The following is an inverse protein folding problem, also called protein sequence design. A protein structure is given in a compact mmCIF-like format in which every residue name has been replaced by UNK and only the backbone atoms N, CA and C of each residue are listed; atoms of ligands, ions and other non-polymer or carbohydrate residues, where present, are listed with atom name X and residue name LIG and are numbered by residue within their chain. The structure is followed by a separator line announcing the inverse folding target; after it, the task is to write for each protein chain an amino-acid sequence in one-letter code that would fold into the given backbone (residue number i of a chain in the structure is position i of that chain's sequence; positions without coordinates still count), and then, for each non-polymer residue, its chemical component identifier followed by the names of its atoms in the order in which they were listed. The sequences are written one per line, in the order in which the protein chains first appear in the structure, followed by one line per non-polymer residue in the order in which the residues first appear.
data_IF_972838183685
#
_entry.id   IF_972838183685
#
_cell.length_a   1.000
_cell.length_b   1.000
_cell.length_c   1.000
_cell.angle_alpha   90.00
_cell.angle_beta   90.00
_cell.angle_gamma   90.00
#
_symmetry.space_group_name_H-M   'P 1'
#
loop_
_entity.id
_entity.type
_entity.pdbx_description
1 polymer ?
#
# COMPACT_ATOMS: atom_id res chain seq x y z
N UNK A 1 4.53 21.90 -14.87
CA UNK A 1 3.13 21.84 -14.72
C UNK A 1 3.19 20.73 -14.36
N UNK A 2 4.16 20.23 -13.07
CA UNK A 2 3.75 18.86 -12.11
C UNK A 2 3.87 19.15 -10.51
N UNK A 3 3.66 20.73 -10.06
CA UNK A 3 3.89 20.65 -8.69
C UNK A 3 2.14 20.96 -8.34
N UNK A 4 1.45 20.40 -9.20
CA UNK A 4 -0.29 20.32 -8.74
C UNK A 4 -0.56 19.19 -8.08
N UNK A 5 0.45 18.18 -7.99
CA UNK A 5 -0.30 17.18 -7.66
C UNK A 5 -0.39 16.71 -5.85
N UNK A 6 0.96 17.15 -5.42
CA UNK A 6 0.77 17.41 -4.12
C UNK A 6 -0.21 18.11 -3.16
N UNK A 7 -0.74 19.72 -3.99
CA UNK A 7 -1.42 20.38 -3.56
C UNK A 7 -2.79 19.99 -2.79
N UNK A 8 -3.37 18.73 -3.39
CA UNK A 8 -4.74 18.40 -3.03
C UNK A 8 -4.49 18.02 -1.63
N UNK A 9 -3.77 17.80 -0.91
CA UNK A 9 -3.61 17.06 0.19
C UNK A 9 -3.74 18.31 1.40
N UNK A 10 -3.21 19.57 1.03
CA UNK A 10 -2.99 20.92 1.70
C UNK A 10 -4.80 21.15 1.90
N UNK A 11 -5.85 20.84 0.72
CA UNK A 11 -7.04 21.34 0.81
C UNK A 11 -8.10 20.42 1.74
N UNK A 12 -7.50 18.74 2.37
CA UNK A 12 -7.86 18.18 2.94
C UNK A 12 -7.83 18.62 4.49
N UNK A 13 -8.68 17.88 5.34
CA UNK A 13 -9.00 18.09 6.86
C UNK A 13 -8.04 16.63 7.27
N UNK A 14 -7.05 16.87 8.48
CA UNK A 14 -6.70 15.79 8.95
C UNK A 14 -7.56 14.91 9.56
N UNK A 15 -8.77 15.11 10.03
CA UNK A 15 -9.82 14.50 10.60
C UNK A 15 -10.69 13.36 9.77
N UNK A 16 -10.99 14.17 8.76
CA UNK A 16 -11.41 13.18 7.19
C UNK A 16 -10.32 12.39 6.49
N UNK A 17 -9.28 13.06 6.49
CA UNK A 17 -8.17 11.79 6.31
C UNK A 17 -7.98 10.92 6.98
N UNK A 18 -8.19 10.85 8.27
CA UNK A 18 -7.82 10.08 9.05
C UNK A 18 -9.29 8.72 8.85
N UNK A 19 -10.34 9.52 8.62
CA UNK A 19 -11.22 8.59 8.72
C UNK A 19 -11.31 7.55 7.38
N UNK A 20 -11.12 8.35 6.15
CA UNK A 20 -11.00 8.18 4.97
C UNK A 20 -9.74 7.03 5.02
N UNK A 21 -8.67 7.17 5.05
CA UNK A 21 -7.56 6.27 5.77
C UNK A 21 -8.20 4.26 6.34
N UNK A 22 -8.88 4.99 7.18
CA UNK A 22 -9.57 3.99 8.04
C UNK A 22 -10.10 3.22 7.21
N UNK A 23 -11.50 3.38 6.10
CA UNK A 23 -12.29 3.29 5.36
C UNK A 23 -11.63 2.06 4.23
N UNK A 24 -10.60 2.77 3.78
CA UNK A 24 -9.77 2.60 2.37
C UNK A 24 -8.47 1.42 3.14
N UNK A 25 -7.92 1.18 4.30
CA UNK A 25 -7.61 0.45 4.85
C UNK A 25 -8.22 -0.73 5.54
N UNK A 26 -9.75 -0.95 5.57
CA UNK A 26 -10.27 -2.15 5.98
C UNK A 26 -10.78 -2.48 4.46
N UNK A 27 -10.91 -1.99 3.53
CA UNK A 27 -11.06 -2.34 1.95
C UNK A 27 -9.52 -3.65 1.76
N UNK A 28 -8.18 -3.01 2.04
CA UNK A 28 -7.17 -3.49 2.03
C UNK A 28 -7.16 -5.19 2.65
N UNK A 29 -8.04 -4.73 4.29
CA UNK A 29 -7.62 -6.00 5.07
C UNK A 29 -8.72 -7.14 4.24
N UNK A 30 -10.02 -6.83 3.50
CA UNK A 30 -10.02 -7.73 2.91
C UNK A 30 -9.34 -8.36 1.72
N UNK A 31 -8.80 -7.89 1.00
CA UNK A 31 -7.76 -8.59 0.25
C UNK A 31 -7.05 -9.17 0.93
N UNK A 32 -6.12 -8.78 1.71
CA UNK A 32 -5.36 -9.67 2.51
C UNK A 32 -5.77 -11.03 3.00
N UNK A 33 -7.24 -11.17 3.16
CA UNK A 33 -8.05 -12.03 3.98
C UNK A 33 -8.19 -13.51 2.83
N UNK A 34 -7.99 -12.70 1.67
CA UNK A 34 -8.04 -13.88 0.19
C UNK A 34 -6.73 -13.93 0.54
N UNK A 35 -5.87 -13.33 0.38
CA UNK A 35 -4.56 -13.57 -0.04
C UNK A 35 -3.76 -14.49 0.98
N UNK A 36 -4.15 -14.51 2.45
CA UNK A 36 -4.30 -15.36 3.76
C UNK A 36 -5.06 -16.69 3.24
N UNK A 37 -6.20 -16.78 2.55
CA UNK A 37 -6.53 -17.90 2.58
C UNK A 37 -6.75 -18.82 1.76
N UNK A 38 -5.69 -18.38 0.39
CA UNK A 38 -5.90 -19.00 -0.62
C UNK A 38 -4.23 -18.92 -1.38
N UNK A 39 -3.59 -18.46 -1.02
CA UNK A 39 -1.65 -18.40 -1.16
C UNK A 39 -1.53 -18.69 0.34
N UNK A 40 -0.45 -19.67 -0.86
CA UNK A 40 0.73 -20.25 0.08
C UNK A 40 1.18 -18.85 1.01
N UNK A 41 1.40 -20.09 2.36
CA UNK A 41 2.39 -18.97 3.43
C UNK A 41 3.68 -19.20 2.99
N UNK A 42 4.48 -17.79 3.27
CA UNK A 42 5.60 -17.96 3.68
C UNK A 42 6.27 -17.35 5.08
N UNK A 43 7.48 -18.20 5.28
CA UNK A 43 7.89 -17.24 6.65
C UNK A 43 7.91 -15.88 6.77
N UNK A 44 7.92 -15.45 5.63
CA UNK A 44 7.67 -13.50 5.21
C UNK A 44 6.28 -12.95 5.79
N UNK A 45 5.62 -13.67 5.39
CA UNK A 45 4.17 -13.21 4.94
C UNK A 45 3.80 -12.40 4.00
N UNK A 46 4.93 -12.79 2.55
CA UNK A 46 5.10 -12.08 1.75
C UNK A 46 3.83 -12.59 0.45
N UNK A 47 3.34 -13.87 0.99
CA UNK A 47 1.40 -14.11 0.23
C UNK A 47 0.66 -12.81 0.55
N UNK A 48 0.29 -11.85 1.48
CA UNK A 48 -0.14 -10.86 1.80
C UNK A 48 0.15 -9.70 1.18
N UNK A 49 1.32 -9.23 0.85
CA UNK A 49 1.80 -8.56 -0.28
C UNK A 49 1.22 -7.74 -0.86
N UNK A 50 0.44 -6.85 -1.39
CA UNK A 50 -0.38 -6.35 -2.47
C UNK A 50 0.48 -5.88 -3.58
N UNK A 51 0.14 -5.73 -5.00
CA UNK A 51 0.96 -5.38 -5.85
C UNK A 51 0.28 -3.67 -6.12
N UNK A 52 1.29 -2.81 -6.51
CA UNK A 52 0.23 -2.06 -7.30
C UNK A 52 0.37 -1.77 -8.88
N UNK A 53 -0.52 -1.48 -9.31
CA UNK A 53 -0.52 -1.22 -10.59
C UNK A 53 -0.76 -0.30 -11.38
N UNK A 54 0.68 0.13 -11.34
CA UNK A 54 0.34 1.89 -12.39
C UNK A 54 -0.45 2.23 -13.43
N UNK A 55 -1.04 1.21 -14.35
CA UNK A 55 -1.49 1.38 -15.56
C UNK A 55 -3.36 1.60 -15.17
N UNK A 56 -3.45 0.74 -14.01
CA UNK A 56 -4.78 0.94 -13.75
C UNK A 56 -4.87 1.75 -12.56
N UNK A 57 -4.06 2.14 -11.98
CA UNK A 57 -4.07 3.04 -10.52
C UNK A 57 -5.05 2.38 -8.98
N UNK A 58 -4.04 0.76 -9.60
CA UNK A 58 -5.21 0.22 -8.38
C UNK A 58 -4.62 -0.81 -7.65
N UNK A 59 -4.51 -1.09 -6.65
CA UNK A 59 -4.12 -1.95 -5.67
C UNK A 59 -4.54 -3.91 -6.27
N UNK A 60 -3.72 -4.65 -5.97
CA UNK A 60 -3.66 -5.82 -6.37
C UNK A 60 -3.10 -7.00 -5.89
N UNK A 61 -3.65 -7.95 -5.73
CA UNK A 61 -3.31 -9.40 -4.58
C UNK A 61 -2.03 -10.04 -5.69
N UNK A 62 -1.55 -10.69 -5.45
CA UNK A 62 -0.94 -11.85 -6.56
C UNK A 62 -1.73 -12.89 -6.38
N UNK A 63 -1.73 -13.21 -7.82
CA UNK A 63 -2.41 -13.94 -8.10
C UNK A 63 -2.63 -15.46 -6.98
N UNK A 64 -3.97 -16.45 -7.32
CA UNK A 64 -4.29 -17.29 -6.12
C UNK A 64 -4.83 -18.22 -7.25
N UNK A 65 -5.06 -19.23 -6.39
CA UNK A 65 -5.44 -21.12 -7.35
C UNK A 65 -5.10 -20.76 -8.97
N UNK A 66 -3.72 -20.04 -9.19
CA UNK A 66 -3.16 -19.67 -10.73
C UNK A 66 -4.29 -19.29 -11.52
N UNK A 67 -4.93 -18.46 -11.21
CA UNK A 67 -5.83 -17.51 -12.79
C UNK A 67 -6.47 -16.70 -11.79
N UNK A 68 -6.68 -16.45 -10.59
CA UNK A 68 -7.70 -15.49 -9.59
C UNK A 68 -6.78 -14.13 -9.11
N UNK A 69 -6.76 -12.87 -9.08
CA UNK A 69 -6.60 -11.79 -8.02
C UNK A 69 -7.85 -10.99 -8.15
N UNK A 70 -7.44 -10.70 -6.67
CA UNK A 70 -8.33 -9.34 -6.25
C UNK A 70 -7.55 -8.24 -7.11
N UNK A 71 -8.49 -6.81 -7.48
CA UNK A 71 -8.12 -5.37 -7.50
C UNK A 71 -8.75 -4.41 -6.54
N UNK A 72 -8.19 -3.55 -5.93
CA UNK A 72 -9.44 -2.33 -5.48
C UNK A 72 -8.73 -0.88 -6.24
N UNK A 73 -9.72 -0.11 -6.50
CA UNK A 73 -9.50 1.00 -6.67
C UNK A 73 -9.98 2.01 -5.56
N UNK A 74 -8.50 2.62 -5.16
CA UNK A 74 -8.80 3.32 -3.67
C UNK A 74 -9.58 4.57 -3.84
N UNK A 75 -9.27 5.34 -5.35
CA UNK A 75 -10.26 6.52 -5.38
C UNK A 75 -11.75 6.40 -4.86
N UNK A 76 -12.36 5.25 -5.31
CA UNK A 76 -13.72 4.86 -5.14
C UNK A 76 -14.01 3.97 -4.68
N UNK A 77 -13.18 2.73 -3.57
CA UNK A 77 -13.29 1.76 -2.83
C UNK A 77 -14.08 1.04 -3.45
N UNK A 78 -13.62 0.59 -5.52
CA UNK A 78 -14.49 -0.36 -5.81
C UNK A 78 -13.30 -1.34 -5.82
N UNK A 79 -13.84 -2.74 -5.38
CA UNK A 79 -13.62 -4.04 -5.17
C UNK A 79 -13.72 -5.25 -6.75
N UNK A 80 -13.15 -5.76 -7.40
CA UNK A 80 -13.47 -6.69 -8.12
C UNK A 80 -12.19 -7.99 -8.48
N UNK A 81 -12.95 -9.11 -8.79
CA UNK A 81 -12.16 -10.10 -8.98
C UNK A 81 -11.47 -9.88 -10.42
N UNK A 82 -10.34 -10.47 -10.77
CA UNK A 82 -9.72 -10.83 -12.10
C UNK A 82 -9.09 -12.51 -12.36
N UNK A 83 -10.01 -12.18 -13.41
CA UNK A 83 -9.72 -13.70 -14.06
C UNK A 83 -8.22 -14.05 -14.98
N UNK A 84 -7.51 -14.39 -14.95
CA UNK A 84 -6.27 -14.63 -15.35
C UNK A 84 -5.79 -12.90 -16.77
N UNK A 85 -6.17 -12.06 -15.40
CA UNK A 85 -5.52 -10.41 -15.64
C UNK A 85 -6.51 -10.08 -15.91
N UNK A 86 -7.81 -10.32 -16.10
CA UNK A 86 -8.70 -9.69 -16.87
C UNK A 86 -9.92 -9.14 -15.81
N UNK A 87 -10.32 -8.23 -16.00
CA UNK A 87 -11.33 -7.64 -14.74
C UNK A 87 -12.72 -8.69 -15.09
N UNK A 88 -13.44 -9.07 -14.33
CA UNK A 88 -15.03 -10.03 -14.17
C UNK A 88 -15.74 -9.06 -13.63
N UNK A 89 -17.31 -9.37 -14.58
CA UNK A 89 -18.36 -8.22 -13.50
C UNK A 89 -18.89 -8.84 -12.49
N UNK A 90 -19.17 -7.61 -11.48
CA UNK A 90 -19.90 -7.69 -10.28
C UNK A 90 -18.88 -7.37 -9.54
N UNK A 91 -18.30 -6.16 -9.83
CA UNK A 91 -17.99 -5.35 -8.67
C UNK A 91 -18.39 -4.74 -7.58
N UNK A 92 -18.08 -5.00 -6.16
CA UNK A 92 -18.00 -4.41 -5.29
C UNK A 92 -17.98 -2.98 -5.17
N UNK A 93 -18.82 -1.94 -5.07
CA UNK A 93 -18.56 -0.85 -4.25
C UNK A 93 -19.20 -1.19 -2.97
N UNK A 94 -17.80 -0.19 -1.87
CA UNK A 94 -18.02 -0.43 -0.65
C UNK A 94 -19.11 0.94 -0.14
N UNK A 95 -19.51 1.35 -0.89
CA UNK A 95 -20.15 2.70 -0.15
C UNK A 95 -21.28 2.23 0.42
N UNK A 96 -21.73 2.61 1.79
CA UNK A 96 -23.29 1.69 2.42
C UNK A 96 -23.02 0.42 2.71
N UNK A 97 -21.77 -0.50 2.66
CA UNK A 97 -21.75 -1.73 3.29
C UNK A 97 -21.05 -1.94 4.10
N UNK A 98 -21.61 -2.69 5.20
CA UNK A 98 -20.80 -3.26 6.01
C UNK A 98 -20.07 -4.32 6.03
N UNK A 99 -19.02 -4.42 7.00
CA UNK A 99 -18.42 -6.13 6.69
C UNK A 99 -18.88 -7.26 6.60
N UNK A 100 -20.08 -6.82 7.48
CA UNK A 100 -21.17 -8.44 6.89
C UNK A 100 -21.20 -8.76 5.66
N UNK A 101 -21.90 -7.67 4.79
CA UNK A 101 -22.36 -7.37 3.35
C UNK A 101 -20.99 -7.81 2.38
N UNK A 102 -20.01 -7.15 2.66
CA UNK A 102 -18.45 -7.38 2.28
C UNK A 102 -18.29 -9.40 2.15
N UNK A 103 -18.25 -9.55 3.41
CA UNK A 103 -17.79 -11.21 3.43
C UNK A 103 -18.91 -11.84 2.71
N UNK A 104 -20.51 -11.47 2.82
CA UNK A 104 -21.38 -12.66 2.25
C UNK A 104 -21.21 -12.27 0.36
N UNK A 105 -20.35 -10.89 -0.18
CA UNK A 105 -20.13 -10.80 -1.49
C UNK A 105 -18.96 -12.00 -1.70
N UNK A 106 -17.89 -11.50 -1.21
CA UNK A 106 -17.33 -12.79 -0.77
C UNK A 106 -17.51 -14.50 -1.20
N UNK A 107 -17.98 -14.84 -0.46
CA UNK A 107 -18.50 -16.10 -0.46
C UNK A 107 -19.23 -16.44 -1.67
N UNK A 108 -20.19 -15.17 -2.24
CA UNK A 108 -21.07 -15.77 -3.42
C UNK A 108 -20.04 -15.64 -4.54
N UNK A 109 -18.96 -14.27 -5.29
CA UNK A 109 -18.30 -14.59 -5.67
C UNK A 109 -17.32 -15.88 -5.59
N UNK A 110 -16.91 -16.06 -4.73
CA UNK A 110 -16.06 -17.92 -4.33
C UNK A 110 -17.10 -18.95 -5.06
N UNK A 111 -17.98 -18.75 -4.47
CA UNK A 111 -18.78 -19.84 -5.11
C UNK A 111 -18.93 -19.99 -6.74
N UNK A 112 -18.87 -18.85 -7.38
CA UNK A 112 -19.59 -18.76 -8.81
C UNK A 112 -18.56 -19.52 -9.29
N UNK A 113 -17.05 -19.03 -8.59
CA UNK A 113 -15.96 -19.56 -9.53
C UNK A 113 -15.73 -21.05 -8.75
N UNK A 114 -16.42 -21.55 -8.05
CA UNK A 114 -16.05 -23.33 -7.89
C UNK A 114 -15.23 -22.93 -6.52
N UNK A 115 -14.46 -22.10 -5.84
CA UNK A 115 -13.50 -22.06 -5.05
C UNK A 115 -14.13 -22.73 -3.69
N UNK A 116 -13.72 -23.41 -2.77
CA UNK A 116 -13.41 -23.61 -2.02
C UNK A 116 -13.87 -22.79 -0.71
N UNK A 117 -14.85 -22.59 -0.26
CA UNK A 117 -15.40 -21.51 0.63
C UNK A 117 -15.23 -21.94 1.75
N UNK A 118 -14.87 -23.06 2.71
CA UNK A 118 -14.43 -23.55 3.71
C UNK A 118 -12.98 -23.06 3.97
N UNK A 119 -11.73 -22.65 2.42
CA UNK A 119 -10.42 -22.12 3.46
C UNK A 119 -10.76 -20.92 3.75
N UNK A 120 -12.16 -20.04 3.13
CA UNK A 120 -11.72 -18.81 3.47
C UNK A 120 -11.76 -18.14 4.85
N UNK A 121 -10.92 -17.72 5.24
CA UNK A 121 -10.54 -16.80 6.88
C UNK A 121 -10.92 -15.48 6.87
N UNK A 122 -11.71 -15.42 8.01
CA UNK A 122 -11.17 -13.45 8.05
C UNK A 122 -10.48 -13.44 9.02
N UNK A 123 -9.54 -14.05 9.67
CA UNK A 123 -8.40 -14.16 10.58
C UNK A 123 -6.99 -13.20 9.58
N UNK A 124 -6.46 -12.13 9.70
CA UNK A 124 -5.64 -11.50 9.33
C UNK A 124 -4.60 -12.38 9.98
N UNK A 125 -3.64 -12.51 9.49
CA UNK A 125 -1.52 -12.93 9.79
C UNK A 125 -1.38 -11.64 10.83
N UNK A 126 -1.78 -10.83 11.17
CA UNK A 126 -1.36 -9.61 11.64
C UNK A 126 -2.47 -8.72 12.72
N UNK A 127 -1.90 -7.95 13.18
CA UNK A 127 -2.80 -7.38 14.33
C UNK A 127 -3.61 -5.93 13.17
N UNK A 128 -4.59 -6.04 13.09
CA UNK A 128 -5.37 -5.16 12.53
C UNK A 128 -5.97 -3.73 13.40
N UNK A 129 -5.49 -3.15 12.96
CA UNK A 129 -5.97 -1.86 13.69
C UNK A 129 -6.98 -1.01 13.41
N UNK A 130 -8.18 -0.35 14.28
CA UNK A 130 -9.56 0.43 13.94
C UNK A 130 -10.34 -0.56 12.69
N UNK A 131 -10.38 -1.80 12.76
CA UNK A 131 -11.10 -2.74 12.14
C UNK A 131 -12.73 -2.42 12.21
N UNK A 132 -13.51 -2.15 11.23
CA UNK A 132 -14.62 -2.33 10.94
C UNK A 132 -15.10 -3.91 11.45
N UNK A 133 -16.40 -3.63 12.15
CA UNK A 133 -16.61 -5.23 11.90
C UNK A 133 -18.21 -5.46 12.31
N UNK A 134 -18.89 -6.33 11.93
CA UNK A 134 -20.05 -6.42 11.75
C UNK A 134 -21.16 -6.15 11.22
N UNK A 135 -22.63 -5.52 11.78
CA UNK A 135 -23.54 -4.98 10.50
C UNK A 135 -23.82 -3.73 10.91
N UNK A 136 -23.33 -2.77 11.78
CA UNK A 136 -23.44 -1.66 12.03
C UNK A 136 -22.80 -0.61 12.03
N UNK A 137 -21.96 -0.93 10.90
CA UNK A 137 -20.93 0.11 11.06
C UNK A 137 -20.74 -0.02 9.31
N UNK A 138 -20.90 1.07 8.59
CA UNK A 138 -20.96 1.36 6.87
C UNK A 138 -20.23 2.21 6.47
N UNK A 139 -19.43 1.55 5.29
CA UNK A 139 -18.25 2.17 4.85
C UNK A 139 -19.24 3.90 4.03
N UNK A 140 -18.22 5.06 4.75
CA UNK A 140 -19.03 6.05 3.77
C UNK A 140 -18.28 6.82 2.96
N UNK A 141 -17.90 6.06 1.65
CA UNK A 141 -16.70 6.09 0.55
C UNK A 141 -17.45 7.52 0.20
N UNK A 142 -18.83 8.35 -0.56
CA UNK A 142 -18.91 9.59 -0.70
C UNK A 142 -18.61 10.78 -0.05
N UNK A 143 -19.14 10.42 0.92
CA UNK A 143 -18.50 11.02 2.17
C UNK A 143 -17.46 12.06 2.17
N UNK A 144 -15.77 10.65 1.73
CA UNK A 144 -14.58 11.05 2.02
C UNK A 144 -14.08 10.85 0.25
N UNK A 145 -15.02 11.11 -0.83
CA UNK A 145 -14.44 10.86 -1.83
C UNK A 145 -13.59 12.10 -2.51
N UNK A 146 -13.19 12.91 -1.62
CA UNK A 146 -12.16 13.64 -2.01
C UNK A 146 -10.89 13.65 -1.00
N UNK A 147 -10.94 13.05 -0.08
CA UNK A 147 -9.74 12.40 0.63
C UNK A 147 -9.00 11.09 -0.06
N UNK A 148 -10.21 9.99 -0.50
CA UNK A 148 -9.85 8.89 -1.26
C UNK A 148 -8.96 9.12 -2.65
N UNK A 149 -9.49 10.62 -3.44
CA UNK A 149 -8.79 11.09 -4.49
C UNK A 149 -7.67 11.44 -4.00
N UNK A 150 -7.51 12.33 -2.89
CA UNK A 150 -6.18 13.01 -2.62
C UNK A 150 -5.06 11.83 -2.21
N UNK A 151 -5.11 10.73 -1.39
CA UNK A 151 -4.93 9.78 -1.27
C UNK A 151 -4.17 8.43 -2.33
N UNK A 152 -5.18 8.68 -3.00
CA UNK A 152 -4.83 8.05 -4.37
C UNK A 152 -3.66 8.60 -5.19
N UNK A 153 -3.87 9.90 -5.36
CA UNK A 153 -2.94 10.75 -6.03
C UNK A 153 -1.74 10.64 -5.75
N UNK A 154 -1.41 10.91 -3.77
CA UNK A 154 -0.27 10.40 -3.27
C UNK A 154 0.10 9.15 -3.50
N UNK A 155 -0.43 8.24 -3.42
CA UNK A 155 -0.38 6.75 -3.82
C UNK A 155 0.29 6.88 -5.63
N UNK A 156 -0.08 7.18 -6.46
CA UNK A 156 0.44 7.32 -7.96
C UNK A 156 1.80 8.04 -7.97
N UNK A 157 1.75 9.08 -7.78
CA UNK A 157 2.85 10.17 -7.50
C UNK A 157 4.35 8.81 -6.33
N UNK A 158 3.94 8.40 -5.64
CA UNK A 158 4.89 7.64 -5.51
C UNK A 158 5.14 6.45 -5.86
N UNK A 159 4.38 6.00 -6.38
CA UNK A 159 4.76 5.40 -7.19
C UNK A 159 5.55 5.46 -8.14
N UNK A 160 6.01 6.32 -8.68
CA UNK A 160 6.56 6.91 -10.09
C UNK A 160 8.02 7.54 -8.94
N UNK A 161 7.92 8.37 -7.95
CA UNK A 161 9.12 8.53 -7.07
C UNK A 161 9.71 6.95 -6.71
N UNK A 162 9.44 6.06 -6.59
CA UNK A 162 9.99 4.66 -6.20
C UNK A 162 10.38 4.27 -7.52
N UNK A 163 10.49 4.31 -8.44
CA UNK A 163 10.50 3.97 -9.84
C UNK A 163 11.70 5.14 -10.01
N UNK A 164 12.00 7.04 -9.74
CA UNK A 164 12.77 7.30 -9.76
C UNK A 164 13.99 6.92 -8.99
N UNK A 165 13.84 6.93 -7.61
CA UNK A 165 14.53 6.63 -6.65
C UNK A 165 15.57 5.54 -6.96
N UNK A 166 15.16 3.96 -7.88
CA UNK A 166 15.90 2.85 -8.40
C UNK A 166 16.48 3.60 -9.20
N UNK A 167 16.20 3.97 -9.75
CA UNK A 167 17.24 4.82 -11.23
C UNK A 167 18.15 5.67 -11.13
N UNK A 168 17.98 6.45 -9.84
CA UNK A 168 19.09 7.07 -9.32
C UNK A 168 19.91 6.50 -8.51
N UNK A 169 19.63 5.26 -8.27
CA UNK A 169 20.58 4.45 -7.31
C UNK A 169 21.60 3.70 -8.02
N UNK A 170 20.77 3.11 -9.44
CA UNK A 170 21.53 2.43 -10.30
C UNK A 170 22.60 3.33 -10.89
N UNK A 171 22.48 4.48 -10.89
CA UNK A 171 23.38 5.79 -11.05
C UNK A 171 24.86 5.74 -10.40
N UNK A 172 24.45 5.00 -9.42
CA UNK A 172 25.37 5.12 -7.82
C UNK A 172 26.68 4.48 -8.52
N UNK A 173 28.16 5.02 -8.43
CA UNK A 173 28.99 3.96 -8.51
C UNK A 173 29.36 3.09 -7.54
N UNK A 174 28.34 2.66 -6.41
CA UNK A 174 28.62 1.77 -5.62
C UNK A 174 27.88 0.00 -5.86
N UNK A 175 27.11 0.44 -7.32
CA UNK A 175 26.30 -1.18 -7.90
C UNK A 175 25.44 -1.79 -6.63
N UNK A 176 24.90 -1.60 -5.71
CA UNK A 176 24.31 -1.96 -4.46
C UNK A 176 23.07 -2.73 -4.73
N UNK A 177 22.07 -2.22 -6.19
CA UNK A 177 21.30 -2.74 -6.28
C UNK A 177 21.06 -4.00 -7.06
N UNK A 178 20.99 -5.20 -6.41
CA UNK A 178 20.85 -6.44 -7.09
C UNK A 178 19.95 -6.39 -8.40
N UNK A 179 18.84 -5.81 -8.50
CA UNK A 179 17.98 -6.37 -9.22
C UNK A 179 17.37 -4.97 -9.94
N UNK A 180 17.12 -4.62 -10.93
CA UNK A 180 16.60 -3.28 -11.86
C UNK A 180 14.57 -3.49 -11.30
N UNK A 181 14.59 -4.81 -11.44
CA UNK A 181 12.73 -5.07 -11.75
C UNK A 181 12.27 -4.78 -10.11
N UNK A 182 12.39 -3.49 -9.33
CA UNK A 182 11.52 -3.99 -7.77
C UNK A 182 9.99 -3.83 -8.16
N UNK A 183 9.48 -4.59 -8.01
CA UNK A 183 7.78 -3.99 -7.65
C UNK A 183 7.50 -2.93 -6.36
N UNK A 184 6.44 -2.36 -6.44
CA UNK A 184 5.85 -1.46 -5.61
C UNK A 184 5.17 -2.14 -5.14
N UNK A 185 5.05 -1.93 -3.56
CA UNK A 185 4.23 -3.21 -3.03
C UNK A 185 3.62 -2.28 -2.21
N UNK A 186 2.08 -2.75 -1.81
CA UNK A 186 1.67 -2.27 -0.34
C UNK A 186 1.60 -2.97 0.56
N UNK A 187 1.80 -2.79 1.58
CA UNK A 187 1.20 -3.37 2.97
C UNK A 187 0.63 -3.26 3.41
N UNK A 188 -0.62 -4.48 3.42
CA UNK A 188 -2.17 -3.96 3.89
C UNK A 188 -2.20 -3.38 5.55
N UNK A 189 -1.10 -4.23 6.39
CA UNK A 189 -1.39 -4.31 7.44
C UNK A 189 -0.86 -2.44 8.67
N UNK A 190 0.22 -1.56 7.40
CA UNK A 190 0.35 -0.46 8.01
C UNK A 190 0.19 0.58 7.00
N UNK A 191 -0.70 0.06 5.70
CA UNK A 191 -1.43 0.85 4.71
C UNK A 191 0.07 1.77 4.16
N UNK A 192 1.33 0.96 3.97
CA UNK A 192 2.25 1.38 3.24
C UNK A 192 2.25 1.20 2.06
N UNK A 193 2.75 1.96 0.82
CA UNK A 193 2.83 1.74 -0.16
C UNK A 193 4.88 1.75 -0.81
N UNK A 194 5.52 0.85 -1.54
CA UNK A 194 6.90 1.44 -1.61
C UNK A 194 7.20 0.49 -1.93
N UNK A 195 8.67 0.12 -2.22
CA UNK A 195 9.69 -0.55 -2.44
C UNK A 195 10.46 -1.52 -1.18
N UNK A 196 10.63 -2.92 -1.02
CA UNK A 196 11.92 -3.22 -0.42
C UNK A 196 13.47 -3.30 -1.13
N UNK A 197 14.78 -2.99 -0.96
CA UNK A 197 15.82 -3.08 -1.36
C UNK A 197 16.03 -4.04 -0.33
N UNK A 198 16.86 -5.63 -1.01
CA UNK A 198 17.82 -6.20 -0.45
C UNK A 198 18.82 -5.76 -0.81
N UNK A 199 19.81 -5.75 0.69
CA UNK A 199 21.28 -5.07 0.80
C UNK A 199 22.17 -6.13 0.16
N UNK A 200 21.49 -7.17 0.55
CA UNK A 200 23.06 -8.57 -0.05
C UNK A 200 21.82 -9.53 -0.52
N UNK A 201 22.01 -10.27 -1.34
CA UNK A 201 21.21 -11.03 -1.71
C UNK A 201 21.25 -12.25 -0.95
N UNK A 202 20.40 -12.77 -0.13
CA UNK A 202 20.46 -13.90 0.99
C UNK A 202 19.12 -14.01 2.28
N UNK A 203 18.93 -15.33 2.33
CA UNK A 203 18.63 -15.67 3.49
C UNK A 203 18.47 -14.83 4.65
N UNK A 204 17.85 -13.99 5.37
CA UNK A 204 17.91 -12.90 6.63
C UNK A 204 18.91 -11.86 6.02
N UNK A 205 19.11 -11.46 5.44
CA UNK A 205 20.06 -11.09 4.70
C UNK A 205 18.81 -9.24 5.08
N UNK A 206 19.07 -7.87 5.62
CA UNK A 206 19.32 -6.59 6.11
C UNK A 206 18.73 -5.77 4.92
N UNK A 207 16.94 -5.58 4.89
CA UNK A 207 16.30 -4.75 3.69
C UNK A 207 15.94 -3.25 4.61
N UNK A 208 15.75 -2.90 3.24
CA UNK A 208 15.62 -1.21 3.47
C UNK A 208 13.89 -1.32 2.81
N UNK A 209 13.27 -0.54 3.50
CA UNK A 209 11.75 -0.51 3.03
C UNK A 209 11.95 1.05 2.59
N UNK A 210 11.43 1.55 1.35
CA UNK A 210 11.29 3.08 1.30
C UNK A 210 9.73 3.45 0.39
N UNK A 211 8.67 4.17 1.00
CA UNK A 211 7.59 4.28 0.18
C UNK A 211 6.86 5.47 0.81
N UNK A 212 5.83 5.53 1.15
CA UNK A 212 4.94 6.51 1.43
C UNK A 212 4.22 5.44 2.36
N UNK A 213 3.74 6.47 3.49
CA UNK A 213 2.54 5.46 4.27
C UNK A 213 1.63 6.30 4.42
N UNK A 214 0.15 5.94 4.23
CA UNK A 214 -1.29 6.77 4.16
C UNK A 214 -1.62 7.66 5.33
N UNK A 215 -0.44 7.37 6.46
CA UNK A 215 -0.60 7.93 7.71
C UNK A 215 -0.54 7.05 8.96
N UNK A 216 -0.39 7.58 10.45
CA UNK A 216 -0.03 6.47 11.22
C UNK A 216 -0.97 6.95 12.67
N UNK A 217 -0.89 6.54 13.83
CA UNK A 217 -1.41 6.61 14.86
C UNK A 217 -0.88 8.34 15.00
N UNK A 218 0.20 8.88 14.92
CA UNK A 218 0.79 9.75 15.46
C UNK A 218 0.70 11.07 13.70
N UNK A 219 0.81 10.28 12.99
CA UNK A 219 0.50 11.58 11.91
C UNK A 219 -0.66 10.78 11.10
N UNK A 220 -1.85 12.01 11.17
CA UNK A 220 -2.93 11.44 10.19
C UNK A 220 -2.67 12.14 8.67
N UNK A 221 -1.65 12.58 8.14
CA UNK A 221 -1.43 13.04 7.11
C UNK A 221 -0.45 12.17 6.15
N UNK A 222 -0.17 11.65 4.99
CA UNK A 222 0.67 11.07 4.25
C UNK A 222 2.06 11.18 4.04
N UNK A 223 3.07 10.67 4.59
CA UNK A 223 4.25 11.16 4.59
C UNK A 223 5.46 9.70 3.80
N UNK A 224 6.39 9.90 3.39
CA UNK A 224 7.68 9.27 3.00
C UNK A 224 8.12 9.13 4.03
N UNK A 225 8.75 7.86 3.57
CA UNK A 225 9.71 7.33 4.90
C UNK A 225 11.43 6.14 4.55
N UNK A 226 11.53 6.04 4.70
CA UNK A 226 12.85 5.25 4.39
C UNK A 226 12.90 4.53 5.76
N UNK A 227 13.16 3.33 5.89
CA UNK A 227 13.67 2.69 7.60
C UNK A 227 14.30 1.13 6.97
N UNK A 228 14.75 0.61 7.98
CA UNK A 228 14.93 -1.00 7.64
C UNK A 228 13.90 -1.56 7.92
N UNK A 229 13.90 -2.79 7.41
CA UNK A 229 12.44 -3.54 7.15
C UNK A 229 11.17 -3.98 8.52
N UNK A 230 12.49 -4.12 9.48
CA UNK A 230 11.96 -4.27 11.07
C UNK A 230 11.19 -3.13 11.35
N UNK A 231 12.25 -2.21 11.32
CA UNK A 231 11.63 -0.32 11.41
C UNK A 231 10.31 -0.09 10.89
N UNK A 232 9.97 -0.33 10.10
CA UNK A 232 9.17 -0.52 9.56
C UNK A 232 7.86 -1.26 9.31
N UNK A 233 8.24 -2.15 9.90
CA UNK A 233 7.29 -3.31 10.06
C UNK A 233 6.46 -2.71 11.77
N UNK A 234 8.03 -2.64 12.87
CA UNK A 234 6.89 -2.15 13.98
C UNK A 234 6.26 -0.35 13.68
N UNK A 235 6.35 0.78 12.76
CA UNK A 235 5.75 1.47 12.75
C UNK A 235 6.64 2.85 13.59
N UNK A 236 8.43 2.58 13.75
CA UNK A 236 9.12 3.27 14.31
C UNK A 236 9.68 3.71 12.71
N UNK A 237 10.20 4.84 12.85
CA UNK A 237 10.66 5.60 11.88
C UNK A 237 11.43 6.97 12.73
N UNK A 238 12.66 7.00 12.13
CA UNK A 238 13.49 8.40 12.63
C UNK A 238 13.41 9.07 11.55
N UNK A 239 12.47 10.25 12.71
CA UNK A 239 12.33 11.56 11.97
C UNK A 239 13.13 12.26 10.75
N UNK A 240 14.52 11.71 10.73
CA UNK A 240 15.52 12.20 9.92
C UNK A 240 14.82 11.56 8.61
N UNK A 241 14.32 10.57 8.46
CA UNK A 241 14.74 9.39 7.12
C UNK A 241 12.54 9.82 6.95
N UNK A 242 11.93 11.31 7.68
CA UNK A 242 10.41 11.52 6.96
C UNK A 242 10.34 12.80 6.18
N UNK A 243 9.56 12.35 5.04
CA UNK A 243 9.03 13.56 4.75
C UNK A 243 7.64 13.62 4.57
N UNK A 244 6.84 14.60 5.28
CA UNK A 244 6.03 14.39 4.83
C UNK A 244 5.29 15.28 4.04
N UNK A 245 4.37 15.22 3.22
CA UNK A 245 3.54 14.79 1.84
C UNK A 245 3.10 17.07 1.90
N UNK A 246 2.50 17.29 3.33
CA UNK A 246 2.32 18.80 2.97
C UNK A 246 3.28 19.77 3.14
N UNK A 247 4.64 18.86 3.86
CA UNK A 247 6.27 19.73 3.47
C UNK A 247 6.32 19.46 2.08
N UNK A 248 6.36 19.11 1.29
CA UNK A 248 6.20 18.94 -0.18
C UNK A 248 5.68 19.80 -0.76
N UNK A 249 4.44 19.69 -0.57
CA UNK A 249 3.25 20.83 -0.71
C UNK A 249 3.49 21.95 -0.75
N UNK A 250 3.69 22.60 0.77
CA UNK A 250 4.25 23.63 1.12
C UNK A 250 5.07 24.43 0.54
N UNK A 251 6.77 23.60 1.02
CA UNK A 251 7.77 24.10 0.56
C UNK A 251 8.05 24.15 -0.93
N UNK A 252 6.85 23.62 -1.79
CA UNK A 252 6.81 23.94 -3.41
C UNK A 252 8.03 22.73 -3.95
N UNK A 253 8.20 21.57 -3.34
CA UNK A 253 9.52 20.63 -3.30
C UNK A 253 9.50 20.31 -4.90
N UNK A 254 10.03 20.04 -5.45
CA UNK A 254 9.96 19.09 -6.95
C UNK A 254 10.12 17.53 -6.83
N UNK A 255 10.12 16.90 -7.49
CA UNK A 255 10.06 15.15 -7.86
C UNK A 255 11.30 14.74 -7.85
N UNK A 256 12.61 15.56 -8.27
CA UNK A 256 14.04 15.84 -8.24
C UNK A 256 14.35 15.92 -6.71
N UNK A 257 13.95 16.70 -5.56
CA UNK A 257 14.47 17.27 -4.29
C UNK A 257 13.79 16.09 -3.77
N UNK A 258 12.78 15.57 -3.68
CA UNK A 258 11.97 14.33 -2.98
C UNK A 258 13.07 12.99 -3.77
N UNK A 259 13.57 12.56 -4.63
CA UNK A 259 14.14 11.51 -5.22
C UNK A 259 15.68 11.77 -4.16
N UNK A 260 16.06 12.87 -4.40
CA UNK A 260 17.01 12.92 -3.58
C UNK A 260 17.12 13.20 -2.35
N UNK A 261 16.26 13.86 -1.50
CA UNK A 261 15.98 13.62 -0.03
C UNK A 261 16.22 11.73 -0.16
N UNK A 262 14.95 11.17 -0.45
CA UNK A 262 15.58 9.72 -0.56
C UNK A 262 16.47 8.76 -0.28
N UNK A 263 16.77 8.96 -1.80
CA UNK A 263 17.96 8.67 -2.13
C UNK A 263 18.86 8.76 -1.09
N UNK A 264 19.13 10.01 -0.75
CA UNK A 264 20.40 10.12 0.26
C UNK A 264 19.86 9.20 2.03
N UNK A 265 18.70 8.78 2.06
CA UNK A 265 18.13 8.62 3.35
C UNK A 265 18.15 7.16 3.24
N UNK A 266 17.99 5.91 1.64
CA UNK A 266 18.65 5.32 1.49
C UNK A 266 20.07 4.54 1.90
N UNK A 267 20.84 5.80 1.64
CA UNK A 267 22.48 5.59 1.80
C UNK A 267 23.07 5.75 3.40
N UNK A 268 21.79 6.81 3.76
CA UNK A 268 22.72 6.69 5.43
C UNK A 268 21.91 5.46 6.16
N UNK A 269 20.78 4.75 6.00
CA UNK A 269 19.99 4.00 6.43
C UNK A 269 21.11 2.48 6.25
N UNK A 270 21.67 2.22 5.00
CA UNK A 270 22.58 1.31 4.68
C UNK A 270 24.01 1.38 5.39
N UNK A 271 24.33 2.96 5.68
CA UNK A 271 25.45 2.67 6.42
C UNK A 271 25.35 2.54 7.83
N UNK A 272 24.52 3.09 8.55
CA UNK A 272 24.27 2.10 9.85
C UNK A 272 23.53 0.71 9.49
N UNK A 273 23.06 0.25 8.86
CA UNK A 273 22.94 -1.25 8.85
C UNK A 273 24.70 -1.97 8.73
N UNK A 274 25.73 -1.44 8.08
CA UNK A 274 26.79 -1.58 8.21
C UNK A 274 28.07 -1.39 8.98
N UNK A 275 27.41 -1.10 10.01
CA UNK A 275 28.55 -0.84 11.37
C UNK A 275 27.54 -1.25 12.38
#
# INVERSE_FOLDING_TARGET
MKNQQWQSILTVKSTEMKASRRQAQNALHWMARIANSYIEADDKNSHIELLWNSNARSIRTKQFLSEYSLELRLETLELQFCENDIPVPHTLSFQERTPAHVEAWFLIELLHRGVDREKFSKTLPYVGTELMMGDSEEHEVEQYSNELTALNDCFCDSAEICAAVVDSLKNNEDGFLASTDIPVICWPQLFHLGIELDLQPGFGSPAIRMGLSAGDGLRSSPFFFTATKDEAEAGDFEASSLLPVERIASDNMSDDDVVSFLSKSILDCRKRLAN
#
